data_IF_817187824441
#
_entry.id   IF_817187824441
#
_cell.length_a   1.000
_cell.length_b   1.000
_cell.length_c   1.000
_cell.angle_alpha   90.00
_cell.angle_beta   90.00
_cell.angle_gamma   90.00
#
_symmetry.space_group_name_H-M   'P 1'
#
loop_
_entity.id
_entity.type
_entity.pdbx_description
1 polymer ?
#
# COMPACT_ATOMS: atom_id res chain seq x y z
N UNK A 1 -3.23 19.35 12.02
CA UNK A 1 -3.34 20.50 10.99
C UNK A 1 -5.09 20.87 11.22
N UNK A 2 -5.18 22.03 10.30
CA UNK A 2 -6.77 22.27 9.73
C UNK A 2 -6.76 22.18 8.12
N UNK A 3 -7.76 21.13 7.86
CA UNK A 3 -7.90 21.12 6.56
C UNK A 3 -9.48 22.05 6.32
N UNK A 4 -9.27 22.56 5.10
CA UNK A 4 -10.10 23.39 4.83
C UNK A 4 -11.25 22.81 4.04
N UNK A 5 -12.50 23.08 4.86
CA UNK A 5 -13.85 22.33 4.19
C UNK A 5 -13.79 21.96 2.22
N UNK A 6 -13.29 23.00 1.47
CA UNK A 6 -13.23 23.00 0.56
C UNK A 6 -12.15 21.90 -0.01
N UNK A 7 -11.15 21.49 0.26
CA UNK A 7 -10.39 20.50 -0.12
C UNK A 7 -10.68 19.23 0.39
N UNK A 8 -11.23 19.07 1.30
CA UNK A 8 -11.82 17.72 1.35
C UNK A 8 -12.58 17.23 0.28
N UNK A 9 -13.34 17.71 -0.77
CA UNK A 9 -13.49 16.53 -1.57
C UNK A 9 -12.36 16.04 -2.80
N UNK A 10 -11.34 17.19 -2.57
CA UNK A 10 -10.28 16.94 -4.19
C UNK A 10 -9.28 15.46 -2.85
N UNK A 11 -9.27 15.67 -1.79
CA UNK A 11 -8.45 14.84 -1.13
C UNK A 11 -8.92 13.48 -0.77
N UNK A 12 -10.54 13.40 -0.96
CA UNK A 12 -11.23 12.06 -0.99
C UNK A 12 -10.70 11.65 -2.44
N UNK A 13 -11.10 12.60 -3.47
CA UNK A 13 -10.81 11.52 -5.03
C UNK A 13 -8.94 11.20 -4.95
N UNK A 14 -8.53 11.61 -4.13
CA UNK A 14 -7.20 11.07 -4.21
C UNK A 14 -7.28 9.81 -3.45
N UNK A 15 -8.23 9.21 -2.70
CA UNK A 15 -8.28 7.95 -1.92
C UNK A 15 -8.36 8.23 -0.34
N UNK A 16 -8.24 9.05 -0.04
CA UNK A 16 -7.94 9.14 1.43
C UNK A 16 -9.46 9.47 2.40
N UNK A 17 -9.60 8.73 3.22
CA UNK A 17 -10.96 8.42 3.80
C UNK A 17 -10.91 9.41 5.11
N UNK A 18 -11.97 9.64 5.64
CA UNK A 18 -12.59 10.62 7.08
C UNK A 18 -11.71 10.46 7.76
N UNK A 19 -11.04 8.48 8.11
CA UNK A 19 -10.07 8.69 9.05
C UNK A 19 -8.40 9.02 8.74
N UNK A 20 -8.15 9.19 7.69
CA UNK A 20 -7.20 9.53 7.50
C UNK A 20 -7.39 11.56 7.62
N UNK A 21 -8.07 12.16 7.76
CA UNK A 21 -8.11 13.50 7.76
C UNK A 21 -7.74 13.84 9.56
N UNK A 22 -7.84 12.69 10.86
CA UNK A 22 -7.43 12.76 11.55
C UNK A 22 -5.78 12.68 11.87
N UNK A 23 -5.51 12.00 10.94
CA UNK A 23 -3.86 11.82 10.91
C UNK A 23 -3.21 13.56 10.76
N UNK A 24 -4.06 14.03 10.18
CA UNK A 24 -3.36 15.45 9.55
C UNK A 24 -2.80 16.13 10.35
N UNK A 25 -1.17 16.15 10.61
CA UNK A 25 -0.70 16.83 12.20
C UNK A 25 0.02 17.86 11.96
N UNK A 26 0.38 18.32 10.27
CA UNK A 26 1.20 19.48 9.88
C UNK A 26 2.42 18.90 9.98
N UNK A 27 3.17 17.76 10.21
CA UNK A 27 4.70 17.00 10.92
C UNK A 27 4.84 16.14 9.98
N UNK A 28 4.31 14.86 10.14
CA UNK A 28 4.15 13.48 8.97
C UNK A 28 3.14 13.70 8.30
N UNK A 29 2.28 13.70 8.74
CA UNK A 29 0.86 14.19 7.58
C UNK A 29 0.09 15.51 7.26
N UNK A 30 0.81 16.04 6.03
CA UNK A 30 0.01 17.53 5.91
C UNK A 30 -0.53 17.45 4.15
N UNK A 31 -0.38 18.45 3.57
CA UNK A 31 -1.02 18.98 2.40
C UNK A 31 -0.57 20.42 2.04
N UNK A 32 -0.61 20.40 0.84
CA UNK A 32 -1.14 21.35 -0.02
C UNK A 32 -1.83 21.67 -0.92
N UNK A 33 -2.34 22.62 -1.16
CA UNK A 33 -3.12 23.12 -2.30
C UNK A 33 -2.45 24.38 -2.79
N UNK A 34 -2.71 24.17 -4.33
CA UNK A 34 -2.59 25.07 -5.55
C UNK A 34 -3.86 24.72 -6.50
N UNK A 35 -4.36 26.47 -6.84
CA UNK A 35 -5.79 26.68 -8.04
C UNK A 35 -5.26 25.95 -9.23
N UNK A 36 -4.13 25.73 -9.40
CA UNK A 36 -4.22 24.97 -10.98
C UNK A 36 -3.69 23.59 -10.36
N UNK A 37 -2.91 23.07 -9.83
CA UNK A 37 -2.36 21.55 -9.71
C UNK A 37 -3.65 21.22 -8.65
N UNK A 38 -4.19 21.52 -8.08
CA UNK A 38 -5.17 21.03 -6.78
C UNK A 38 -5.04 20.72 -5.58
N UNK A 39 -4.40 19.48 -5.31
CA UNK A 39 -4.09 18.80 -3.52
C UNK A 39 -2.90 18.00 -3.90
N UNK A 40 -1.90 17.61 -3.22
CA UNK A 40 -0.54 16.93 -2.64
C UNK A 40 -0.51 16.59 -1.52
N UNK A 41 -0.36 15.68 -1.27
CA UNK A 41 -0.18 15.40 0.49
C UNK A 41 1.21 14.59 0.73
N UNK A 42 1.71 15.22 1.78
CA UNK A 42 2.76 15.11 2.61
C UNK A 42 2.77 13.58 3.46
N UNK A 43 3.37 12.62 3.65
CA UNK A 43 3.25 10.85 4.06
C UNK A 43 4.09 10.21 3.97
N UNK A 44 5.64 10.67 4.51
CA UNK A 44 6.55 10.02 3.47
C UNK A 44 6.53 8.53 4.33
N UNK A 45 5.64 8.24 5.19
CA UNK A 45 5.65 7.41 6.31
C UNK A 45 4.37 6.15 5.75
N UNK A 46 3.27 6.65 4.57
CA UNK A 46 2.12 6.17 4.09
C UNK A 46 1.52 5.64 5.59
N UNK A 47 1.31 6.52 6.35
CA UNK A 47 0.35 6.36 7.42
C UNK A 47 -1.36 6.31 7.02
N UNK A 48 -0.92 7.21 5.78
CA UNK A 48 -2.52 7.05 5.21
C UNK A 48 -3.08 6.17 4.59
N UNK A 49 -4.63 5.96 3.98
CA UNK A 49 -5.05 5.36 2.96
C UNK A 49 -4.63 5.66 1.34
N UNK A 50 -3.92 6.53 1.03
CA UNK A 50 -3.09 6.86 -0.05
C UNK A 50 -2.45 6.04 -0.93
N UNK A 51 -2.47 5.00 -1.79
CA UNK A 51 -2.18 4.01 -2.35
C UNK A 51 -1.13 4.31 -3.62
N UNK A 52 -1.23 5.38 -3.97
CA UNK A 52 -0.30 5.71 -5.06
C UNK A 52 1.02 6.01 -4.65
N UNK A 53 1.85 6.33 -5.56
CA UNK A 53 3.36 6.63 -4.93
C UNK A 53 3.68 8.05 -4.68
N UNK A 54 4.61 7.93 -3.13
CA UNK A 54 5.43 9.11 -2.77
C UNK A 54 6.02 8.93 -2.61
N UNK A 55 6.71 10.60 -3.20
CA UNK A 55 8.15 10.64 -3.83
C UNK A 55 9.38 10.27 -2.26
N UNK A 56 10.53 10.20 -2.41
CA UNK A 56 11.70 9.92 -1.87
C UNK A 56 11.84 11.63 -0.88
N UNK A 57 10.91 12.83 -1.53
CA UNK A 57 10.62 14.22 -0.68
C UNK A 57 9.53 14.29 -0.07
N UNK A 58 9.09 12.68 0.47
CA UNK A 58 7.67 12.26 1.21
C UNK A 58 6.35 12.85 0.61
N UNK A 59 6.52 13.78 -0.69
CA UNK A 59 5.37 14.22 -1.47
C UNK A 59 4.73 13.38 -2.18
N UNK A 60 3.01 13.36 -2.50
CA UNK A 60 2.55 12.83 -3.83
C UNK A 60 2.81 13.56 -4.68
N UNK A 61 2.34 12.87 -5.90
CA UNK A 61 1.94 13.62 -7.03
C UNK A 61 0.46 14.62 -6.85
N UNK A 62 0.55 15.62 -7.73
CA UNK A 62 -0.16 16.91 -7.12
C UNK A 62 -1.45 15.98 -8.00
N UNK A 63 -2.86 16.24 -7.30
CA UNK A 63 -3.71 15.89 -7.60
C UNK A 63 -4.32 16.17 -9.32
N UNK A 64 -3.88 17.05 -10.02
CA UNK A 64 -3.94 17.39 -11.51
C UNK A 64 -3.22 16.49 -12.17
N UNK A 65 -2.46 15.69 -11.69
CA UNK A 65 -1.44 14.50 -12.54
C UNK A 65 -1.84 13.51 -12.87
N UNK A 66 -2.99 13.05 -11.73
CA UNK A 66 -3.57 11.68 -11.94
C UNK A 66 -2.63 10.70 -11.92
N UNK A 67 -1.33 10.82 -10.77
CA UNK A 67 -0.74 9.72 -10.90
C UNK A 67 -1.22 8.21 -10.37
N UNK A 68 -1.31 7.42 -11.61
CA UNK A 68 -1.63 5.96 -11.52
C UNK A 68 -0.52 4.72 -11.93
N UNK A 69 0.44 5.37 -11.38
CA UNK A 69 1.52 4.63 -11.48
C UNK A 69 1.73 3.07 -10.64
N UNK A 70 1.12 3.41 -9.08
CA UNK A 70 1.19 1.89 -8.45
C UNK A 70 0.13 1.27 -8.90
N UNK A 71 -1.31 1.90 -9.11
CA UNK A 71 -2.69 0.81 -9.22
C UNK A 71 -1.91 0.38 -10.63
N UNK A 72 -1.50 0.70 -12.10
CA UNK A 72 -1.11 -0.08 -12.68
C UNK A 72 -0.44 -1.41 -12.37
N UNK A 73 0.74 -0.94 -11.64
CA UNK A 73 1.70 -2.10 -11.75
C UNK A 73 1.15 -3.67 -10.65
N UNK A 74 -0.33 -2.82 -9.68
CA UNK A 74 -0.31 -3.85 -8.89
C UNK A 74 -1.98 -4.50 -9.93
N UNK A 75 -2.60 -3.58 -10.56
CA UNK A 75 -3.40 -4.37 -11.84
C UNK A 75 -2.57 -5.65 -12.30
N UNK A 76 -1.39 -5.53 -13.40
CA UNK A 76 -0.76 -5.93 -14.32
C UNK A 76 0.02 -7.45 -13.40
N UNK A 77 0.01 -7.25 -12.04
CA UNK A 77 0.00 -8.50 -10.99
C UNK A 77 -0.64 -9.18 -10.65
N UNK A 78 -1.94 -8.89 -10.49
CA UNK A 78 -3.12 -9.73 -10.30
C UNK A 78 -3.86 -9.96 -11.31
N UNK A 79 -3.68 -9.65 -12.32
CA UNK A 79 -4.13 -10.53 -13.83
C UNK A 79 -3.25 -11.87 -13.64
N UNK A 80 -1.83 -11.76 -13.64
CA UNK A 80 -1.09 -13.19 -13.80
C UNK A 80 -1.59 -14.26 -12.35
N UNK A 81 -2.54 -14.02 -11.67
CA UNK A 81 -2.48 -14.51 -10.34
C UNK A 81 -4.07 -15.33 -10.72
N UNK A 82 -4.52 -13.97 -11.67
CA UNK A 82 -6.02 -15.08 -11.76
C UNK A 82 -5.88 -15.88 -13.05
N UNK A 83 -4.77 -16.26 -14.24
CA UNK A 83 -4.66 -17.60 -14.43
C UNK A 83 -3.90 -18.94 -13.45
N UNK A 84 -3.49 -18.77 -12.11
CA UNK A 84 -3.16 -19.72 -11.48
C UNK A 84 -4.11 -19.74 -10.26
N UNK A 85 -5.14 -19.13 -10.24
CA UNK A 85 -6.79 -19.70 -9.33
C UNK A 85 -7.38 -20.52 -9.92
N UNK A 86 -6.69 -21.55 -10.85
CA UNK A 86 -6.79 -22.96 -11.35
C UNK A 86 -7.09 -23.79 -9.70
N UNK A 87 -8.37 -24.46 -8.94
CA UNK A 87 -8.52 -25.49 -7.72
C UNK A 87 -7.10 -26.30 -7.92
N UNK A 88 -5.77 -25.90 -7.07
CA UNK A 88 -4.89 -27.08 -6.70
C UNK A 88 -5.19 -28.24 -6.31
N UNK A 89 -5.29 -29.49 -6.72
CA UNK A 89 -5.40 -30.60 -6.50
C UNK A 89 -5.18 -30.61 -4.67
N UNK A 90 -6.34 -30.89 -3.96
CA UNK A 90 -5.19 -31.31 -2.76
C UNK A 90 -4.26 -32.07 -2.07
N UNK A 91 -4.06 -33.13 -3.19
CA UNK A 91 -2.54 -33.66 -3.48
C UNK A 91 -1.23 -33.12 -3.07
N UNK A 92 -1.36 -31.87 -4.15
CA UNK A 92 -0.20 -30.72 -4.10
C UNK A 92 -0.17 -29.84 -3.19
N UNK A 93 -1.06 -29.68 -1.93
CA UNK A 93 -0.54 -29.10 -0.92
C UNK A 93 0.10 -29.70 0.08
N UNK A 94 -0.73 -31.25 0.47
CA UNK A 94 0.09 -32.43 0.94
C UNK A 94 1.44 -32.33 0.67
N UNK A 95 1.54 -32.80 -0.44
CA UNK A 95 3.22 -33.36 -0.79
C UNK A 95 4.04 -31.77 -0.53
N UNK A 96 3.34 -30.46 -0.86
CA UNK A 96 4.23 -29.41 -0.25
C UNK A 96 4.35 -29.21 1.26
N UNK A 97 3.73 -29.78 2.27
CA UNK A 97 3.83 -29.43 3.23
C UNK A 97 4.14 -30.66 3.77
N UNK A 98 4.89 -31.71 3.23
CA UNK A 98 5.40 -32.91 3.79
C UNK A 98 6.81 -32.48 3.42
N UNK A 99 6.91 -31.74 2.07
CA UNK A 99 8.31 -31.17 1.73
C UNK A 99 8.98 -30.33 2.64
N UNK A 100 8.36 -29.41 2.85
CA UNK A 100 8.33 -28.37 3.58
C UNK A 100 9.17 -28.30 5.48
N UNK A 101 8.34 -29.58 5.59
CA UNK A 101 8.66 -30.01 6.91
C UNK A 101 9.53 -30.93 6.89
N UNK A 102 9.97 -31.67 6.11
CA UNK A 102 11.31 -32.35 5.79
C UNK A 102 12.74 -31.69 5.57
N UNK A 103 12.56 -30.44 4.70
CA UNK A 103 13.49 -29.54 4.92
C UNK A 103 13.69 -28.55 6.08
N UNK A 104 12.59 -28.08 6.91
CA UNK A 104 12.98 -27.66 7.78
C UNK A 104 12.36 -27.88 8.90
N UNK A 105 11.64 -28.95 9.01
CA UNK A 105 11.38 -29.94 10.35
C UNK A 105 12.46 -30.12 11.40
N UNK A 106 13.74 -30.07 11.43
CA UNK A 106 14.50 -30.29 12.31
C UNK A 106 15.21 -29.07 13.09
N UNK A 107 15.08 -28.49 14.23
CA UNK A 107 15.74 -27.62 15.28
C UNK A 107 15.80 -28.58 16.18
N UNK A 108 17.26 -28.80 16.46
CA UNK A 108 17.94 -28.64 17.47
C UNK A 108 18.47 -29.80 18.53
N UNK A 109 18.66 -30.65 18.09
CA UNK A 109 19.35 -31.68 18.95
C UNK A 109 20.86 -31.36 19.08
N UNK A 110 21.56 -31.09 19.56
CA UNK A 110 22.79 -30.92 20.30
C UNK A 110 23.28 -30.51 21.54
N UNK A 111 22.87 -31.02 22.12
CA UNK A 111 23.56 -31.64 23.34
C UNK A 111 25.33 -30.63 23.49
N UNK A 112 25.10 -30.08 24.63
CA UNK A 112 26.54 -29.90 25.50
C UNK A 112 26.37 -29.85 27.04
N UNK A 113 26.59 -30.86 27.18
CA UNK A 113 27.46 -31.19 29.11
C UNK A 113 28.05 -29.84 29.48
#
# INVERSE_FOLDING_TARGET
>A
MKIKAKHKPLLKKMGLSEDDFARFDGKHVSYEFDLERGVRIYDPFYTTSYDEYIGIDGWSAWSSENDTFMSHILKGSGEKREGTKAPRPKADIQQMSSYLQKKFGKSSETDVQ
#
